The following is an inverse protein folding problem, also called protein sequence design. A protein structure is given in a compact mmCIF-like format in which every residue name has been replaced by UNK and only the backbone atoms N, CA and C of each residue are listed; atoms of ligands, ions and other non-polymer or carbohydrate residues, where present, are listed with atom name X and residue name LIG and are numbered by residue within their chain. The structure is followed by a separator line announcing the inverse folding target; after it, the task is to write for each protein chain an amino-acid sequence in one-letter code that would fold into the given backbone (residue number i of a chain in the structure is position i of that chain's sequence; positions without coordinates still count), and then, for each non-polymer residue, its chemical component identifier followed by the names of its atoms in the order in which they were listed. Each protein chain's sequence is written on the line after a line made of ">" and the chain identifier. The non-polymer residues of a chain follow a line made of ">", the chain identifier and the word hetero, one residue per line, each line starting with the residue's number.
data_IF_715075127568
#
_entry.id   IF_715075127568
#
_cell.length_a   1.000
_cell.length_b   1.000
_cell.length_c   1.000
_cell.angle_alpha   90.00
_cell.angle_beta   90.00
_cell.angle_gamma   90.00
#
_symmetry.space_group_name_H-M   'P 1'
#
loop_
_entity.id
_entity.type
_entity.pdbx_description
1 polymer ?
#
# COMPACT_ATOMS: atom_id res chain seq x y z
N UNK A 1 -4.86 9.08 35.76
CA UNK A 1 -5.20 7.90 36.42
C UNK A 1 -5.68 6.66 35.47
N UNK A 2 -5.10 5.61 34.95
CA UNK A 2 -3.70 5.40 35.39
C UNK A 2 -3.79 4.00 34.76
N UNK A 3 -2.22 4.13 33.81
CA UNK A 3 -1.90 3.12 32.65
C UNK A 3 -1.55 1.73 33.34
N UNK A 4 -1.89 0.65 32.51
CA UNK A 4 -1.81 -1.08 33.02
C UNK A 4 -0.71 -1.26 32.26
N UNK A 5 0.35 -1.45 32.57
CA UNK A 5 1.41 -2.42 31.97
C UNK A 5 1.30 -4.24 31.74
N UNK A 6 1.67 -4.56 30.55
CA UNK A 6 1.55 -5.87 30.77
C UNK A 6 2.77 -6.36 30.43
N UNK A 7 3.22 -7.49 31.14
CA UNK A 7 4.74 -8.12 31.01
C UNK A 7 4.31 -9.18 30.18
N UNK A 8 6.13 -9.53 29.41
CA UNK A 8 6.23 -10.94 28.60
C UNK A 8 6.31 -12.12 28.84
N UNK A 9 5.88 -12.70 28.22
CA UNK A 9 5.87 -14.13 28.63
C UNK A 9 6.71 -14.71 27.02
N UNK A 10 7.70 -15.46 27.60
CA UNK A 10 8.39 -16.58 26.48
C UNK A 10 8.02 -17.71 25.98
N UNK A 11 7.75 -18.14 25.20
CA UNK A 11 7.88 -19.75 24.92
C UNK A 11 9.15 -20.13 23.72
N UNK A 12 9.58 -21.06 24.17
CA UNK A 12 10.18 -22.16 23.21
C UNK A 12 9.37 -22.95 22.56
N UNK A 13 10.19 -23.11 21.21
CA UNK A 13 9.78 -23.71 20.46
C UNK A 13 10.93 -24.79 19.76
N UNK A 14 10.96 -26.38 19.90
CA UNK A 14 11.29 -26.73 18.98
C UNK A 14 10.84 -28.03 17.80
N UNK A 15 11.27 -28.13 17.32
CA UNK A 15 10.94 -28.92 15.66
C UNK A 15 10.76 -30.59 16.28
N UNK A 16 9.50 -30.92 15.49
CA UNK A 16 9.58 -32.57 15.30
C UNK A 16 9.08 -32.30 13.24
N UNK A 17 9.96 -33.77 12.67
CA UNK A 17 9.58 -34.03 11.66
C UNK A 17 9.06 -35.02 12.06
N UNK A 18 8.13 -35.67 10.57
CA UNK A 18 7.47 -37.14 10.34
C UNK A 18 6.96 -36.94 9.19
N UNK A 19 7.16 -38.22 8.31
CA UNK A 19 7.06 -38.45 6.97
C UNK A 19 6.47 -39.21 6.54
N UNK A 20 5.33 -39.34 5.45
CA UNK A 20 4.68 -40.67 4.16
C UNK A 20 3.35 -40.85 5.23
N UNK A 21 1.85 -40.88 4.02
CA UNK A 21 2.19 -42.33 2.78
C UNK A 21 1.11 -41.48 2.33
N UNK A 22 1.03 -42.21 1.44
CA UNK A 22 -0.01 -42.41 0.09
C UNK A 22 -1.40 -42.52 -0.01
N UNK A 23 -1.70 -42.18 -0.93
CA UNK A 23 -3.69 -41.90 -0.91
C UNK A 23 -3.93 -42.70 -2.00
N UNK A 24 -5.15 -43.75 -2.17
CA UNK A 24 -5.46 -44.71 -2.84
C UNK A 24 -6.89 -44.22 -3.06
N UNK A 25 -6.84 -44.78 -4.92
CA UNK A 25 -7.92 -44.51 -5.41
C UNK A 25 -9.62 -45.24 -4.83
N UNK A 26 -10.31 -44.56 -4.83
CA UNK A 26 -11.82 -46.10 -4.73
C UNK A 26 -12.74 -45.00 -6.02
N UNK A 27 -13.20 -45.64 -6.60
CA UNK A 27 -14.48 -45.98 -7.88
C UNK A 27 -15.47 -45.35 -6.96
N UNK A 28 -16.61 -43.78 -7.36
CA UNK A 28 -18.13 -44.50 -6.67
C UNK A 28 -18.79 -44.32 -7.76
N UNK A 29 -19.50 -45.89 -7.89
CA UNK A 29 -20.58 -45.93 -8.73
C UNK A 29 -21.69 -45.67 -8.10
N UNK A 30 -22.88 -45.03 -7.95
CA UNK A 30 -23.66 -44.71 -7.22
C UNK A 30 -24.77 -43.41 -7.89
N UNK A 31 -25.60 -43.91 -8.30
CA UNK A 31 -26.63 -42.74 -8.88
C UNK A 31 -27.40 -41.81 -7.87
N UNK A 32 -27.86 -40.31 -8.02
CA UNK A 32 -28.74 -39.96 -7.01
C UNK A 32 -29.54 -39.13 -7.42
N UNK A 33 -30.52 -39.05 -7.63
CA UNK A 33 -31.70 -38.77 -8.02
C UNK A 33 -32.11 -37.54 -7.17
N UNK A 34 -32.25 -36.13 -8.06
CA UNK A 34 -32.68 -35.35 -8.00
C UNK A 34 -34.35 -34.65 -7.38
N UNK A 35 -34.20 -33.87 -6.31
CA UNK A 35 -35.21 -32.81 -5.89
C UNK A 35 -34.97 -31.74 -4.65
N UNK A 36 -34.53 -30.52 -5.12
CA UNK A 36 -34.07 -29.66 -4.66
C UNK A 36 -33.78 -28.37 -5.47
N UNK A 37 -34.88 -27.06 -5.26
CA UNK A 37 -33.87 -26.04 -6.27
C UNK A 37 -32.97 -25.38 -6.29
N UNK A 38 -31.91 -25.32 -7.37
CA UNK A 38 -30.91 -24.60 -7.30
C UNK A 38 -29.39 -25.33 -6.65
N UNK A 39 -29.21 -25.43 -7.91
CA UNK A 39 -27.32 -25.81 -8.38
C UNK A 39 -26.76 -24.60 -9.56
N UNK A 40 -26.18 -23.48 -9.09
CA UNK A 40 -25.28 -23.39 -10.10
C UNK A 40 -24.20 -24.13 -9.75
N UNK A 41 -23.75 -24.52 -10.65
CA UNK A 41 -22.28 -25.21 -11.04
C UNK A 41 -21.78 -24.12 -12.20
N UNK A 42 -20.72 -23.44 -12.05
CA UNK A 42 -19.86 -23.10 -13.39
C UNK A 42 -18.90 -23.55 -13.87
N UNK A 43 -18.50 -24.08 -14.79
CA UNK A 43 -17.77 -25.01 -15.35
C UNK A 43 -16.50 -24.82 -15.01
N UNK A 44 -15.00 -25.55 -14.71
CA UNK A 44 -14.14 -25.78 -14.23
C UNK A 44 -12.84 -25.64 -15.52
N UNK A 45 -11.75 -24.66 -14.65
CA UNK A 45 -10.92 -24.22 -15.52
C UNK A 45 -9.56 -24.87 -14.29
N UNK A 46 -8.58 -25.24 -14.45
CA UNK A 46 -7.86 -25.90 -14.00
C UNK A 46 -6.69 -24.38 -12.92
N UNK A 47 -7.37 -25.30 -11.39
CA UNK A 47 -6.79 -23.97 -10.38
C UNK A 47 -7.47 -23.32 -9.72
N UNK A 48 -8.99 -23.39 -10.10
CA UNK A 48 -10.61 -22.54 -9.22
C UNK A 48 -10.38 -23.24 -7.82
N UNK A 49 -10.29 -23.08 -6.93
CA UNK A 49 -11.10 -23.65 -5.74
C UNK A 49 -12.63 -23.49 -5.46
N UNK A 50 -13.80 -24.13 -5.57
CA UNK A 50 -14.43 -24.44 -5.72
C UNK A 50 -15.13 -24.09 -4.53
N UNK A 51 -15.39 -22.82 -4.39
CA UNK A 51 -16.14 -22.28 -2.95
C UNK A 51 -17.74 -22.14 -2.99
N UNK A 52 -18.01 -23.06 -1.77
CA UNK A 52 -19.44 -23.24 -1.73
C UNK A 52 -19.82 -21.55 -1.18
N UNK A 53 -20.79 -20.94 -2.16
CA UNK A 53 -21.63 -19.82 -1.62
C UNK A 53 -22.49 -20.45 -1.14
N UNK A 54 -22.73 -19.91 0.21
CA UNK A 54 -23.63 -20.51 1.40
C UNK A 54 -24.76 -19.39 1.50
N UNK A 55 -24.21 -18.29 1.03
CA UNK A 55 -25.37 -16.71 1.40
C UNK A 55 -24.76 -15.71 0.28
N UNK A 56 -25.84 -14.30 -0.05
CA UNK A 56 -25.05 -13.02 0.05
C UNK A 56 -24.20 -12.28 0.95
N UNK A 57 -24.15 -12.50 2.00
CA UNK A 57 -23.09 -12.32 2.62
C UNK A 57 -21.97 -12.88 2.70
N UNK A 58 -22.12 -14.28 2.66
CA UNK A 58 -20.70 -14.93 2.45
C UNK A 58 -20.00 -14.81 0.85
N UNK A 59 -20.77 -14.20 0.16
CA UNK A 59 -20.60 -14.04 -1.33
C UNK A 59 -19.94 -12.30 -1.29
N UNK A 60 -20.74 -11.32 -0.66
CA UNK A 60 -19.70 -10.73 -0.42
C UNK A 60 -18.33 -10.67 -0.17
N UNK A 61 -18.07 -11.30 1.52
CA UNK A 61 -16.83 -11.43 1.98
C UNK A 61 -15.95 -12.19 0.84
N UNK A 62 -16.20 -12.71 -0.07
CA UNK A 62 -15.68 -13.80 -0.93
C UNK A 62 -14.97 -12.29 -2.07
N UNK A 63 -16.16 -11.85 -2.36
CA UNK A 63 -15.88 -10.72 -3.86
C UNK A 63 -14.90 -9.97 -3.05
N UNK A 64 -14.92 -9.59 -1.69
CA UNK A 64 -13.83 -8.75 -1.12
C UNK A 64 -11.99 -9.78 -0.98
N UNK A 65 -12.84 -10.71 -0.48
CA UNK A 65 -11.72 -11.07 -0.35
C UNK A 65 -10.74 -11.16 -1.80
N UNK A 66 -11.10 -11.42 -2.89
CA UNK A 66 -10.36 -11.31 -4.37
C UNK A 66 -9.26 -10.31 -4.44
N UNK A 67 -9.83 -8.87 -3.83
CA UNK A 67 -8.46 -8.15 -4.12
C UNK A 67 -7.45 -7.92 -3.30
N UNK A 68 -7.16 -9.00 -1.95
CA UNK A 68 -6.50 -9.31 -1.48
C UNK A 68 -5.72 -7.71 -0.59
N UNK A 69 -6.17 -7.20 0.04
CA UNK A 69 -5.71 -5.70 -0.25
C UNK A 69 -5.91 -5.20 1.42
N UNK A 70 -5.93 -4.71 1.97
CA UNK A 70 -5.96 -3.96 3.78
C UNK A 70 -6.82 -3.32 4.01
N UNK A 71 -7.86 -3.51 4.87
CA UNK A 71 -9.08 -3.00 4.87
C UNK A 71 -9.01 -2.59 6.59
N UNK A 72 -9.64 -1.38 6.90
CA UNK A 72 -9.98 -1.25 8.17
C UNK A 72 -11.04 -1.41 8.42
N UNK A 73 -11.46 -1.82 9.59
CA UNK A 73 -13.07 -2.06 10.11
C UNK A 73 -13.37 -1.16 11.22
N UNK A 74 -14.95 -1.45 11.49
CA UNK A 74 -15.47 -0.05 12.05
C UNK A 74 -14.65 -0.50 13.78
N UNK A 75 -14.28 -1.84 14.24
CA UNK A 75 -13.75 -1.78 15.11
C UNK A 75 -12.12 -1.49 15.45
N UNK A 76 -11.77 -0.90 14.22
CA UNK A 76 -10.57 -0.28 14.14
C UNK A 76 -9.27 -1.32 13.94
N UNK A 77 -9.80 -2.38 13.74
CA UNK A 77 -9.07 -4.01 13.07
C UNK A 77 -8.34 -3.09 11.87
N UNK A 78 -7.20 -3.73 11.60
CA UNK A 78 -6.66 -3.48 9.79
C UNK A 78 -6.08 -4.86 9.55
N UNK A 79 -7.29 -5.95 8.26
CA UNK A 79 -7.36 -7.26 8.11
C UNK A 79 -7.31 -7.17 6.74
N UNK A 80 -6.00 -8.08 6.09
CA UNK A 80 -6.27 -8.24 4.68
C UNK A 80 -7.61 -9.02 4.21
N UNK A 81 -8.37 -8.34 3.40
CA UNK A 81 -9.30 -8.83 3.02
C UNK A 81 -9.63 -10.47 2.39
N UNK A 82 -8.24 -10.90 2.12
CA UNK A 82 -8.31 -12.24 2.03
C UNK A 82 -9.11 -13.10 3.25
N UNK A 83 -8.59 -12.68 4.28
CA UNK A 83 -8.88 -12.99 5.78
C UNK A 83 -10.34 -13.42 6.23
N UNK A 84 -11.59 -12.43 5.18
CA UNK A 84 -12.42 -11.85 5.27
C UNK A 84 -13.57 -13.42 5.30
N UNK A 85 -13.11 -14.46 4.60
CA UNK A 85 -14.62 -15.43 4.48
C UNK A 85 -14.35 -16.32 5.58
N UNK A 86 -12.94 -16.59 5.97
CA UNK A 86 -12.33 -17.07 6.95
C UNK A 86 -13.01 -16.86 8.63
N UNK A 87 -13.10 -15.33 8.47
CA UNK A 87 -13.43 -14.76 10.16
C UNK A 87 -14.95 -15.41 10.26
N UNK A 88 -16.27 -15.51 9.39
CA UNK A 88 -17.34 -16.21 9.44
C UNK A 88 -18.18 -14.62 9.56
N UNK A 89 -19.60 -15.42 9.03
CA UNK A 89 -20.58 -14.36 8.95
C UNK A 89 -20.87 -13.60 10.07
N UNK A 90 -20.85 -14.35 11.43
CA UNK A 90 -20.92 -13.81 12.62
C UNK A 90 -20.22 -12.87 12.91
N UNK A 91 -19.23 -12.40 12.32
CA UNK A 91 -17.98 -11.93 13.23
C UNK A 91 -18.28 -10.31 12.44
N UNK A 92 -19.35 -10.08 12.30
CA UNK A 92 -19.58 -8.66 11.50
C UNK A 92 -20.67 -8.04 12.16
N UNK A 93 -21.07 -6.81 12.38
CA UNK A 93 -22.13 -5.84 12.99
C UNK A 93 -22.93 -5.47 11.70
N UNK A 94 -24.05 -5.46 11.92
CA UNK A 94 -25.05 -4.77 10.56
C UNK A 94 -24.18 -3.77 9.82
N UNK A 95 -23.96 -2.30 10.74
CA UNK A 95 -23.59 -1.71 10.39
C UNK A 95 -21.41 -1.89 9.36
N UNK A 96 -21.05 -2.93 9.82
CA UNK A 96 -19.96 -3.52 9.23
C UNK A 96 -19.74 -4.08 8.04
N UNK A 97 -20.99 -4.54 7.76
CA UNK A 97 -21.86 -4.82 6.64
C UNK A 97 -21.89 -3.89 5.66
N UNK A 98 -22.96 -3.18 5.72
CA UNK A 98 -23.29 -1.78 5.30
C UNK A 98 -21.63 -1.14 4.65
N UNK A 99 -20.55 -1.09 5.54
CA UNK A 99 -19.14 -0.33 5.32
C UNK A 99 -18.36 -1.87 3.96
N UNK A 100 -18.61 -3.01 4.23
CA UNK A 100 -18.24 -3.54 3.63
C UNK A 100 -18.73 -3.71 1.76
N UNK A 101 -20.05 -3.08 1.45
CA UNK A 101 -20.97 -2.67 0.40
C UNK A 101 -20.08 -1.50 -0.06
N UNK A 102 -19.89 -0.54 1.03
CA UNK A 102 -19.41 0.49 0.71
C UNK A 102 -17.62 0.50 0.19
N UNK A 103 -16.75 -0.47 0.75
CA UNK A 103 -15.26 -1.10 0.11
C UNK A 103 -15.69 -1.75 -1.03
N UNK A 104 -16.53 -2.52 -1.42
CA UNK A 104 -16.67 -3.00 -3.20
C UNK A 104 -16.67 -2.05 -4.05
N UNK A 105 -18.15 -1.38 -3.53
CA UNK A 105 -18.08 0.10 -4.49
C UNK A 105 -17.11 0.59 -4.54
N UNK A 106 -16.25 1.26 -3.85
CA UNK A 106 -14.94 1.87 -4.19
C UNK A 106 -13.51 0.79 -4.96
N UNK A 107 -13.13 -0.30 -4.38
CA UNK A 107 -12.47 -1.22 -5.38
C UNK A 107 -12.60 -1.68 -6.17
N UNK A 108 -14.02 -1.85 -6.88
CA UNK A 108 -14.85 -1.94 -7.90
C UNK A 108 -14.40 -1.11 -9.15
N UNK A 109 -13.87 0.22 -8.90
CA UNK A 109 -13.18 1.05 -9.84
C UNK A 109 -12.23 0.80 -10.02
N UNK A 110 -11.10 0.26 -9.94
CA UNK A 110 -10.09 0.03 -10.08
C UNK A 110 -10.09 -2.18 -10.84
N UNK A 111 -9.23 -1.84 -11.69
CA UNK A 111 -8.56 -2.99 -12.23
C UNK A 111 -8.28 -4.17 -11.16
N UNK A 112 -8.52 -5.57 -11.28
CA UNK A 112 -7.83 -6.46 -11.00
C UNK A 112 -6.66 -6.94 -11.23
N UNK A 113 -6.37 -7.02 -12.26
CA UNK A 113 -5.46 -7.08 -13.03
C UNK A 113 -4.43 -5.90 -13.93
N UNK A 114 -3.17 -5.90 -13.92
CA UNK A 114 -2.13 -4.72 -14.39
C UNK A 114 -1.40 -4.89 -15.25
N UNK A 115 -1.78 -4.55 -16.90
CA UNK A 115 -0.62 -4.74 -17.78
C UNK A 115 0.34 -4.48 -17.56
N UNK A 116 1.47 -4.76 -17.73
CA UNK A 116 2.94 -4.27 -17.69
C UNK A 116 3.77 -3.88 -18.53
N UNK A 117 4.57 -3.04 -19.00
CA UNK A 117 5.11 -2.88 -20.36
C UNK A 117 5.48 -4.22 -21.17
N UNK A 118 5.62 -5.03 -20.85
CA UNK A 118 6.40 -6.18 -21.67
C UNK A 118 5.18 -6.87 -22.02
N UNK A 119 3.91 -6.63 -21.29
CA UNK A 119 2.20 -7.26 -22.42
C UNK A 119 2.54 -8.30 -20.71
N UNK A 120 3.12 -8.44 -19.96
CA UNK A 120 2.47 -9.31 -18.75
C UNK A 120 1.28 -9.16 -18.25
N UNK A 121 0.46 -10.18 -17.90
CA UNK A 121 -0.76 -9.77 -16.76
C UNK A 121 -0.03 -9.94 -15.61
N UNK A 122 -0.85 -9.32 -14.66
CA UNK A 122 -0.29 -9.25 -13.36
C UNK A 122 -1.29 -8.71 -12.33
N UNK A 123 -1.67 -9.41 -11.40
CA UNK A 123 -2.66 -9.17 -10.13
C UNK A 123 -2.51 -7.88 -9.73
N UNK A 124 -3.42 -6.91 -9.48
CA UNK A 124 -2.76 -5.70 -9.15
C UNK A 124 -2.55 -5.78 -7.39
N UNK A 125 -2.77 -6.65 -7.09
CA UNK A 125 -2.21 -7.58 -5.24
C UNK A 125 -1.11 -7.97 -5.53
N UNK A 126 -0.34 -8.22 -6.62
CA UNK A 126 0.56 -8.95 -6.40
C UNK A 126 1.46 -7.84 -6.34
N UNK A 127 1.32 -6.57 -7.19
CA UNK A 127 2.61 -5.58 -7.47
C UNK A 127 3.04 -5.08 -5.78
N UNK A 128 4.35 -6.05 -5.47
CA UNK A 128 4.85 -6.06 -4.98
C UNK A 128 6.20 -4.79 -4.37
N UNK A 129 6.14 -4.11 -3.24
CA UNK A 129 6.90 -2.46 -2.70
C UNK A 129 8.67 -2.77 -3.10
N UNK A 130 8.82 -4.39 -2.43
CA UNK A 130 10.08 -4.49 -3.15
C UNK A 130 10.64 -5.27 -4.97
N UNK A 131 11.40 -5.07 -5.05
CA UNK A 131 11.98 -5.13 -6.59
C UNK A 131 12.36 -4.16 -7.35
N UNK A 132 12.98 -4.70 -8.51
CA UNK A 132 13.23 -4.04 -9.23
C UNK A 132 12.35 -2.79 -9.81
N UNK A 133 12.58 -1.64 -10.10
CA UNK A 133 11.70 -0.58 -10.97
C UNK A 133 11.71 -1.22 -11.96
N UNK A 134 10.16 -1.27 -12.46
CA UNK A 134 9.74 -1.65 -13.89
C UNK A 134 10.00 -0.32 -15.46
N UNK A 135 9.90 1.23 -14.56
CA UNK A 135 10.12 1.95 -15.47
C UNK A 135 11.68 2.43 -15.54
N UNK A 136 11.78 3.04 -16.59
CA UNK A 136 12.86 4.56 -16.45
C UNK A 136 12.58 5.76 -16.19
N UNK A 137 13.75 6.52 -15.95
CA UNK A 137 13.77 8.17 -15.68
C UNK A 137 12.90 8.69 -16.87
N UNK A 138 13.69 8.19 -17.86
CA UNK A 138 12.56 9.07 -18.80
C UNK A 138 11.41 8.77 -19.61
N UNK A 139 10.81 7.61 -18.64
CA UNK A 139 9.29 7.15 -18.88
C UNK A 139 8.59 8.51 -17.87
N UNK A 140 9.01 8.16 -16.72
CA UNK A 140 9.20 9.09 -15.46
C UNK A 140 8.42 10.56 -15.50
N UNK A 141 9.93 10.77 -16.17
CA UNK A 141 9.94 12.40 -16.87
C UNK A 141 8.92 12.96 -17.79
N UNK A 142 8.85 11.48 -19.03
CA UNK A 142 7.89 12.07 -19.72
C UNK A 142 6.40 11.99 -19.64
N UNK A 143 5.89 11.13 -18.62
CA UNK A 143 5.04 11.56 -18.06
C UNK A 143 4.69 12.97 -17.37
N UNK A 144 5.30 13.37 -16.75
CA UNK A 144 5.24 14.32 -15.84
C UNK A 144 5.02 15.39 -16.95
N UNK A 145 5.63 15.54 -18.20
CA UNK A 145 6.17 16.49 -19.17
C UNK A 145 4.45 16.33 -19.45
N UNK A 146 4.17 15.29 -19.83
CA UNK A 146 2.31 15.37 -20.46
C UNK A 146 1.36 15.52 -19.37
N UNK A 147 1.53 15.25 -18.45
CA UNK A 147 0.80 16.24 -17.47
C UNK A 147 0.83 17.78 -17.10
N UNK A 148 1.85 18.20 -17.36
CA UNK A 148 2.42 19.80 -16.70
C UNK A 148 0.94 20.28 -17.30
N UNK A 149 0.57 20.62 -18.61
CA UNK A 149 -0.48 21.74 -19.09
C UNK A 149 -1.99 21.65 -18.19
N UNK A 150 -2.29 20.63 -17.51
CA UNK A 150 -2.87 19.60 -17.48
C UNK A 150 -2.69 20.17 -16.11
N UNK A 151 -1.70 20.30 -15.01
CA UNK A 151 -1.12 20.74 -14.07
C UNK A 151 -1.04 22.00 -13.56
N UNK A 152 -0.94 22.63 -14.63
CA UNK A 152 -0.45 24.31 -14.62
C UNK A 152 -2.02 24.80 -14.72
N UNK A 153 -2.62 24.22 -15.42
CA UNK A 153 -4.41 25.16 -15.82
C UNK A 153 -5.38 25.05 -13.90
N UNK A 154 -4.90 23.35 -13.99
CA UNK A 154 -5.51 22.90 -12.36
C UNK A 154 -5.15 24.41 -11.32
N UNK A 155 -4.14 24.64 -11.36
CA UNK A 155 -2.88 25.56 -10.14
C UNK A 155 -4.06 26.60 -10.52
N UNK A 156 -3.94 27.35 -11.73
CA UNK A 156 -4.59 28.52 -12.05
C UNK A 156 -6.39 28.90 -11.33
N UNK A 157 -6.81 27.65 -11.89
CA UNK A 157 -8.42 27.27 -11.59
C UNK A 157 -8.69 27.49 -10.39
N UNK A 158 -7.97 26.28 -9.51
CA UNK A 158 -8.52 26.10 -8.21
C UNK A 158 -7.66 26.55 -6.91
N UNK A 159 -6.37 27.29 -7.61
CA UNK A 159 -5.89 27.62 -6.44
C UNK A 159 -5.13 29.02 -6.77
N UNK A 160 -5.42 29.52 -7.81
CA UNK A 160 -5.60 31.12 -7.91
C UNK A 160 -4.03 31.47 -8.27
N UNK A 161 -3.01 30.73 -8.40
CA UNK A 161 -1.41 30.62 -8.60
C UNK A 161 -0.85 30.22 -9.91
N UNK A 162 0.68 30.25 -10.03
CA UNK A 162 0.75 29.68 -10.97
C UNK A 162 1.91 28.29 -10.55
N UNK A 163 1.69 27.02 -11.48
CA UNK A 163 2.46 26.08 -11.26
C UNK A 163 4.07 26.61 -10.44
N UNK A 164 4.21 25.09 -9.53
CA UNK A 164 5.76 25.49 -8.74
C UNK A 164 6.51 24.50 -9.64
N UNK A 165 7.89 24.87 -9.66
CA UNK A 165 8.64 24.49 -10.72
C UNK A 165 8.55 22.17 -10.14
N UNK A 166 8.93 21.66 -10.49
CA UNK A 166 8.85 20.12 -10.54
C UNK A 166 10.15 19.84 -9.82
N UNK A 167 10.35 19.31 -9.05
CA UNK A 167 11.76 19.08 -9.07
C UNK A 167 12.06 17.47 -9.74
N UNK A 168 13.75 17.75 -10.15
CA UNK A 168 14.10 16.60 -11.21
C UNK A 168 14.60 15.44 -9.76
N UNK A 169 13.56 14.80 -9.60
CA UNK A 169 13.94 13.47 -8.89
C UNK A 169 13.83 12.57 -9.18
N UNK A 170 13.62 12.34 -10.26
CA UNK A 170 12.95 10.82 -10.92
C UNK A 170 14.88 9.83 -10.56
N UNK A 171 15.03 9.94 -11.04
CA UNK A 171 16.88 9.14 -11.17
C UNK A 171 16.61 8.95 -9.53
N UNK A 172 17.01 10.20 -8.57
CA UNK A 172 16.99 9.74 -7.41
C UNK A 172 16.37 8.56 -6.89
N UNK A 173 14.97 8.36 -7.06
CA UNK A 173 13.98 7.70 -6.95
C UNK A 173 14.28 6.05 -7.14
N UNK A 174 15.35 6.20 -8.50
CA UNK A 174 15.56 4.71 -9.13
C UNK A 174 16.70 4.41 -9.01
N UNK A 175 17.54 5.37 -8.43
CA UNK A 175 18.87 5.00 -8.07
C UNK A 175 19.13 4.35 -6.51
N UNK A 176 18.11 5.34 -5.42
CA UNK A 176 18.04 4.95 -4.24
C UNK A 176 17.14 3.96 -3.84
N UNK A 177 15.64 3.57 -4.64
CA UNK A 177 15.08 2.70 -4.57
C UNK A 177 15.78 1.22 -5.05
N UNK A 178 16.66 1.54 -5.89
CA UNK A 178 17.64 -0.17 -6.17
C UNK A 178 18.38 -0.47 -4.93
N UNK A 179 19.34 0.86 -4.28
CA UNK A 179 19.95 0.64 -3.48
C UNK A 179 19.53 -0.31 -1.83
N UNK A 180 18.21 -0.13 -1.75
CA UNK A 180 16.89 -0.97 -0.81
C UNK A 180 16.18 -2.07 -1.46
N UNK A 181 16.25 -2.11 -2.71
CA UNK A 181 16.08 -2.45 -3.08
C UNK A 181 14.12 -2.88 -3.36
N UNK A 182 13.60 -1.55 -3.26
CA UNK A 182 12.73 -0.86 -3.41
C UNK A 182 12.29 -0.41 -4.87
N UNK A 183 10.89 -0.62 -5.28
CA UNK A 183 10.39 -0.12 -7.15
C UNK A 183 10.29 1.32 -6.64
N UNK A 184 11.31 1.70 -7.32
CA UNK A 184 11.85 3.39 -7.05
C UNK A 184 10.48 4.24 -7.88
N UNK A 185 10.57 3.71 -8.74
CA UNK A 185 9.26 3.90 -9.98
C UNK A 185 7.44 4.42 -9.63
N UNK A 186 7.84 3.27 -9.04
CA UNK A 186 6.05 3.44 -7.82
C UNK A 186 6.38 4.19 -6.98
N UNK A 187 7.37 4.40 -6.35
CA UNK A 187 7.62 5.42 -4.97
C UNK A 187 7.21 6.91 -5.55
N UNK A 188 8.01 6.78 -6.46
CA UNK A 188 7.91 8.50 -7.27
C UNK A 188 6.49 8.54 -7.74
N UNK A 189 5.79 7.61 -8.11
CA UNK A 189 4.30 7.79 -8.38
C UNK A 189 3.15 7.68 -7.26
N UNK A 190 3.92 7.18 -6.10
CA UNK A 190 3.55 7.79 -4.48
C UNK A 190 3.83 8.81 -4.63
N UNK A 191 5.02 9.66 -4.83
CA UNK A 191 5.76 10.80 -4.45
C UNK A 191 4.29 12.04 -5.17
N UNK A 192 4.33 11.61 -6.22
CA UNK A 192 3.70 12.85 -6.79
C UNK A 192 2.09 12.94 -6.86
N UNK A 193 1.42 11.49 -6.16
CA UNK A 193 0.08 11.47 -5.74
C UNK A 193 0.48 12.53 -3.97
N UNK A 194 0.93 12.26 -3.21
CA UNK A 194 1.28 12.33 -1.87
C UNK A 194 1.66 14.52 -2.01
N UNK A 195 2.20 14.57 -3.16
CA UNK A 195 2.64 16.09 -3.08
C UNK A 195 1.35 16.82 -4.03
N UNK A 196 0.78 16.15 -5.28
CA UNK A 196 -0.70 16.66 -5.48
C UNK A 196 0.46 17.00 -6.83
N UNK A 197 1.22 16.33 -7.56
CA UNK A 197 2.19 16.66 -8.81
C UNK A 197 3.20 17.83 -8.49
N UNK A 198 4.04 17.50 -7.01
CA UNK A 198 4.66 18.40 -6.52
C UNK A 198 4.60 19.50 -6.30
N UNK A 199 3.00 20.40 -6.83
CA UNK A 199 2.42 21.41 -6.42
C UNK A 199 2.54 21.71 -4.74
N UNK A 200 2.26 20.60 -3.57
CA UNK A 200 2.53 20.33 -2.01
C UNK A 200 1.24 21.78 -1.56
N UNK A 201 0.11 21.17 -2.00
CA UNK A 201 -1.72 21.85 -1.96
C UNK A 201 -1.99 22.31 -1.04
N UNK A 202 -1.27 21.25 0.66
CA UNK A 202 -1.41 21.21 1.50
C UNK A 202 -0.83 21.74 2.61
N UNK A 203 -0.26 21.27 3.97
CA UNK A 203 -0.23 21.88 5.08
C UNK A 203 1.54 21.79 4.51
N UNK A 204 2.78 20.71 4.43
CA UNK A 204 3.72 20.53 3.63
C UNK A 204 4.13 21.31 2.73
N UNK A 205 5.19 21.84 2.61
CA UNK A 205 5.63 22.95 1.96
C UNK A 205 6.88 22.58 0.96
N UNK A 206 6.58 22.82 -0.23
CA UNK A 206 7.80 22.64 -1.10
C UNK A 206 9.34 22.63 -0.92
N UNK A 207 9.97 23.45 0.14
CA UNK A 207 10.96 23.70 0.61
C UNK A 207 11.26 22.49 1.51
N UNK A 208 10.29 21.81 2.38
CA UNK A 208 11.08 20.93 3.09
C UNK A 208 11.29 19.39 2.22
N UNK A 209 11.02 19.25 1.29
CA UNK A 209 11.62 18.04 0.61
C UNK A 209 11.49 16.95 0.87
N UNK A 210 9.67 17.33 1.54
CA UNK A 210 8.87 16.72 2.11
C UNK A 210 7.97 15.00 1.03
N UNK A 211 8.29 14.55 0.20
CA UNK A 211 7.62 14.35 -1.14
C UNK A 211 6.74 13.30 -0.58
N UNK A 212 6.55 12.62 0.87
CA UNK A 212 6.06 11.60 1.11
C UNK A 212 5.27 11.98 2.57
N UNK A 213 4.75 13.36 2.85
CA UNK A 213 4.11 13.59 4.03
C UNK A 213 4.66 13.07 5.19
N UNK A 214 6.08 12.87 5.42
CA UNK A 214 6.51 12.13 6.59
C UNK A 214 5.90 13.41 7.72
N UNK A 215 5.80 12.79 9.20
CA UNK A 215 5.38 13.60 10.31
C UNK A 215 4.56 14.66 10.30
N UNK A 216 4.06 14.68 8.76
CA UNK A 216 2.58 15.28 8.69
C UNK A 216 1.72 15.27 9.78
N UNK A 217 1.56 16.29 10.27
CA UNK A 217 0.48 16.25 11.43
C UNK A 217 -0.46 17.20 11.60
N UNK A 218 -1.72 17.02 12.25
CA UNK A 218 -2.73 18.09 11.73
C UNK A 218 -2.63 19.63 13.17
N UNK A 219 -1.27 19.11 13.68
CA UNK A 219 -1.26 20.70 14.81
C UNK A 219 0.48 21.22 14.02
N UNK A 220 0.53 22.34 14.17
CA UNK A 220 1.94 22.66 14.15
C UNK A 220 2.90 22.15 14.89
N UNK A 221 4.02 21.43 14.44
CA UNK A 221 5.39 21.11 14.85
C UNK A 221 5.76 22.08 16.18
N UNK A 222 6.04 21.84 17.03
CA UNK A 222 6.42 22.16 18.32
C UNK A 222 8.43 22.49 18.18
N UNK A 223 9.15 21.58 17.29
CA UNK A 223 10.08 21.14 17.23
C UNK A 223 11.12 20.66 18.72
N UNK A 224 10.30 20.02 19.69
CA UNK A 224 10.40 18.97 20.76
C UNK A 224 10.53 17.59 20.77
N UNK A 225 9.74 17.68 19.38
CA UNK A 225 9.33 15.80 18.97
C UNK A 225 10.54 15.56 18.62
N UNK A 226 10.86 13.96 19.47
CA UNK A 226 11.95 13.05 18.64
C UNK A 226 12.21 12.87 17.59
N UNK A 227 12.84 12.81 16.84
CA UNK A 227 13.75 12.22 15.03
C UNK A 227 13.65 10.82 15.77
N UNK A 228 13.25 10.10 16.66
CA UNK A 228 13.19 8.54 16.65
C UNK A 228 14.39 7.70 15.79
N UNK A 229 15.57 8.35 16.72
CA UNK A 229 17.18 7.84 15.97
C UNK A 229 17.43 8.28 14.48
N UNK A 230 16.31 9.05 13.71
CA UNK A 230 16.93 9.79 12.13
C UNK A 230 18.31 10.70 12.32
N UNK A 231 18.47 10.62 11.35
CA UNK A 231 20.27 11.76 11.90
C UNK A 231 19.91 12.93 11.29
N UNK A 232 19.77 13.91 12.61
CA UNK A 232 19.86 15.51 12.84
C UNK A 232 20.42 16.11 11.98
N UNK A 233 21.58 15.65 10.97
CA UNK A 233 22.32 16.23 9.94
C UNK A 233 21.22 16.30 8.76
N UNK A 234 20.26 15.30 8.68
CA UNK A 234 19.35 15.08 7.58
C UNK A 234 17.99 15.57 7.81
N UNK A 235 17.37 15.58 9.17
CA UNK A 235 16.21 15.39 9.15
C UNK A 235 15.82 16.33 10.38
N UNK A 236 15.17 17.40 10.04
CA UNK A 236 14.79 18.57 11.69
C UNK A 236 13.32 18.49 11.36
N UNK A 237 12.85 18.60 12.46
CA UNK A 237 11.33 19.15 12.97
C UNK A 237 11.34 20.23 13.51
N UNK A 238 10.47 21.59 12.24
CA UNK A 238 10.78 22.57 12.53
C UNK A 238 9.51 23.62 13.59
N UNK A 239 9.78 24.43 14.17
CA UNK A 239 8.35 25.30 14.96
C UNK A 239 7.39 25.86 14.31
N UNK A 240 5.92 26.09 14.16
CA UNK A 240 5.10 26.35 13.28
C UNK A 240 5.23 25.65 12.05
N UNK A 241 6.07 24.54 11.50
CA UNK A 241 5.49 23.58 10.15
C UNK A 241 4.76 22.81 10.06
N UNK A 242 4.50 21.84 9.33
CA UNK A 242 3.78 20.57 9.35
C UNK A 242 4.39 19.65 8.64
N UNK A 243 5.06 18.55 8.87
CA UNK A 243 5.54 17.70 8.91
C UNK A 243 7.33 17.95 8.63
N UNK A 244 8.27 16.84 8.49
CA UNK A 244 9.71 16.60 8.59
C UNK A 244 10.18 17.50 7.59
N UNK A 245 11.44 18.10 7.86
CA UNK A 245 12.20 19.07 6.77
C UNK A 245 13.33 18.22 6.60
N UNK A 246 13.74 17.93 5.32
CA UNK A 246 14.83 17.14 4.43
C UNK A 246 15.62 18.04 4.19
N UNK A 247 17.39 18.02 4.23
CA UNK A 247 18.03 18.87 3.85
C UNK A 247 18.31 18.94 2.46
N UNK A 248 18.10 17.95 1.71
CA UNK A 248 17.97 18.00 0.37
C UNK A 248 16.77 17.17 0.13
N UNK A 249 16.69 17.26 -1.71
CA UNK A 249 16.01 16.55 -2.42
C UNK A 249 16.14 14.63 -2.53
N UNK A 250 17.78 14.73 -1.98
CA UNK A 250 18.17 13.09 -2.14
C UNK A 250 17.83 12.47 -0.74
N UNK A 251 17.81 13.20 0.32
CA UNK A 251 18.04 12.70 1.55
C UNK A 251 15.99 13.25 1.45
N UNK A 252 15.23 13.84 1.02
CA UNK A 252 13.81 13.08 0.99
C UNK A 252 13.03 12.21 0.10
N UNK A 253 14.01 12.23 -0.65
CA UNK A 253 14.01 10.83 -1.84
C UNK A 253 14.18 9.48 -0.99
N UNK A 254 15.05 9.09 -0.14
CA UNK A 254 15.61 8.08 0.90
C UNK A 254 15.00 8.38 2.42
N UNK A 255 14.53 9.41 2.92
CA UNK A 255 13.55 8.62 3.89
C UNK A 255 12.30 8.25 3.22
N UNK A 256 11.79 9.18 1.93
CA UNK A 256 10.60 8.25 1.37
C UNK A 256 11.03 6.54 1.19
N UNK A 257 11.77 6.02 0.95
CA UNK A 257 12.09 5.00 0.41
C UNK A 257 12.38 3.76 1.67
N UNK A 258 13.13 4.64 2.65
CA UNK A 258 12.85 4.10 4.15
C UNK A 258 11.58 3.70 4.79
N UNK A 259 10.96 4.57 4.45
CA UNK A 259 9.38 4.28 5.05
C UNK A 259 8.42 3.32 4.35
N UNK A 260 8.77 3.57 2.95
CA UNK A 260 8.15 1.98 2.60
C UNK A 260 9.09 0.67 2.52
N UNK A 261 10.53 0.72 2.94
CA UNK A 261 11.23 -0.20 3.39
C UNK A 261 10.43 -1.00 4.86
N UNK A 262 10.35 0.41 5.62
CA UNK A 262 9.58 -0.64 6.82
C UNK A 262 8.74 -1.70 6.79
N UNK A 263 8.12 -0.63 5.92
CA UNK A 263 6.71 -1.44 5.65
C UNK A 263 6.80 -2.72 4.67
N UNK A 264 7.86 -2.98 4.03
CA UNK A 264 7.88 -3.94 3.08
C UNK A 264 8.89 -5.28 3.73
N UNK A 265 9.70 -4.77 4.50
CA UNK A 265 10.58 -5.99 5.31
C UNK A 265 10.79 -5.83 6.23
N UNK A 266 11.19 -6.69 7.41
CA UNK A 266 12.21 -6.65 8.47
C UNK A 266 13.63 -6.56 8.61
N UNK A 267 14.48 -6.50 7.89
CA UNK A 267 15.70 -6.57 7.58
C UNK A 267 16.08 -5.07 7.81
N UNK A 268 17.31 -5.10 8.57
CA UNK A 268 18.03 -3.98 9.12
C UNK A 268 18.49 -3.34 7.45
N UNK A 269 18.06 -1.50 7.84
CA UNK A 269 18.90 -0.30 7.03
C UNK A 269 19.96 -1.33 5.51
N UNK A 270 20.05 -1.11 4.29
CA UNK A 270 21.48 -1.62 3.66
C UNK A 270 22.87 -0.97 4.47
N UNK A 271 23.51 -1.92 4.09
CA UNK A 271 24.85 -1.71 4.58
C UNK A 271 25.45 0.21 4.43
N UNK A 272 25.70 1.07 5.43
CA UNK A 272 26.16 2.45 5.38
C UNK A 272 25.05 3.13 5.08
N UNK A 273 23.80 3.18 5.07
CA UNK A 273 23.24 3.86 4.68
C UNK A 273 22.20 4.64 6.19
N UNK A 274 22.40 5.58 6.46
CA UNK A 274 21.61 6.32 7.83
C UNK A 274 20.42 6.39 7.82
N UNK A 275 19.84 6.68 9.11
CA UNK A 275 18.46 6.56 8.98
C UNK A 275 17.34 7.98 8.67
N UNK A 276 16.85 8.47 7.81
CA UNK A 276 16.18 9.57 7.86
C UNK A 276 14.97 9.83 7.83
N UNK A 277 14.29 8.40 7.62
CA UNK A 277 12.83 8.47 8.22
C UNK A 277 12.72 8.64 9.76
N UNK A 278 12.14 9.61 10.61
CA UNK A 278 11.81 9.72 11.72
C UNK A 278 10.56 8.61 11.89
N UNK A 279 9.59 8.13 11.13
CA UNK A 279 8.74 7.16 11.88
C UNK A 279 9.76 5.97 11.41
N UNK A 280 10.60 5.62 11.13
CA UNK A 280 10.76 4.20 10.64
C UNK A 280 10.66 3.18 11.65
N UNK A 281 11.14 3.80 12.63
CA UNK A 281 10.89 2.62 14.40
C UNK A 281 9.85 3.13 14.78
N UNK A 282 8.60 3.80 14.42
CA UNK A 282 7.48 3.27 14.57
C UNK A 282 6.30 2.54 13.70
N UNK A 283 6.52 2.25 12.35
CA UNK A 283 6.04 1.16 11.82
C UNK A 283 6.45 -0.15 12.04
N UNK A 284 5.26 -1.07 12.70
CA UNK A 284 5.35 -2.18 12.17
C UNK A 284 6.12 -2.79 11.11
N UNK A 285 7.01 -2.98 11.22
CA UNK A 285 7.97 -3.47 9.95
C UNK A 285 7.59 -4.46 9.82
N UNK A 286 7.79 -4.81 8.24
CA UNK A 286 7.10 -5.89 7.42
C UNK A 286 5.89 -5.86 7.25
N UNK A 287 5.03 -5.27 7.68
CA UNK A 287 3.61 -4.80 8.01
C UNK A 287 2.84 -5.07 6.31
N UNK A 288 3.45 -4.88 5.15
CA UNK A 288 2.94 -4.54 4.08
C UNK A 288 4.08 -4.79 2.53
N UNK A 289 3.92 -6.23 2.44
CA UNK A 289 4.63 -6.60 1.10
C UNK A 289 4.03 -5.87 -0.42
N UNK A 290 3.08 -5.65 -0.36
CA UNK A 290 2.41 -5.18 -1.57
C UNK A 290 1.90 -3.72 -1.36
N UNK A 291 1.53 -2.89 -2.55
CA UNK A 291 1.32 -2.03 -2.71
C UNK A 291 0.08 -1.59 -1.98
N UNK A 292 -1.26 -2.38 -2.31
CA UNK A 292 -2.25 -2.37 -1.97
C UNK A 292 -2.22 -2.69 -0.06
N UNK A 293 -1.09 -3.42 0.18
CA UNK A 293 -1.33 -3.48 1.61
C UNK A 293 -0.60 -2.16 2.22
N UNK A 294 -0.74 -0.85 1.50
CA UNK A 294 -0.39 0.37 2.28
C UNK A 294 -1.70 0.29 2.72
N UNK A 295 -2.76 0.37 2.25
CA UNK A 295 -4.30 0.17 2.44
C UNK A 295 -4.43 0.46 4.04
N UNK A 296 -5.01 1.57 4.33
CA UNK A 296 -5.67 1.47 6.32
C UNK A 296 -4.09 1.54 6.43
N UNK A 297 -2.78 1.71 6.26
CA UNK A 297 -1.56 1.40 7.32
C UNK A 297 -0.74 2.76 6.85
N UNK A 298 -0.61 3.17 5.04
CA UNK A 298 -0.15 4.69 4.96
C UNK A 298 -1.21 5.68 4.96
N UNK A 299 -2.32 5.28 4.35
CA UNK A 299 -3.43 6.42 4.13
C UNK A 299 -4.76 5.71 5.37
N UNK A 300 -5.26 6.53 6.64
CA UNK A 300 -6.42 6.05 6.70
C UNK A 300 -7.64 7.13 6.47
N UNK A 301 -9.04 6.18 6.38
CA UNK A 301 -8.73 4.66 6.14
C UNK A 301 -8.24 4.12 5.17
N UNK A 302 -8.37 5.10 3.81
CA UNK A 302 -7.20 4.85 3.01
C UNK A 302 -7.22 3.45 2.08
N UNK A 303 -8.88 3.15 2.06
CA UNK A 303 -9.66 2.03 0.75
C UNK A 303 -8.82 1.44 -0.54
N UNK A 304 -8.57 2.39 -1.07
CA UNK A 304 -8.11 2.42 -2.53
C UNK A 304 -6.97 2.96 -2.68
N UNK A 305 -5.77 3.17 -1.61
CA UNK A 305 -4.75 3.88 -1.73
C UNK A 305 -3.74 3.55 -2.94
N UNK A 306 -3.24 2.19 -2.72
CA UNK A 306 -2.30 1.57 -3.41
C UNK A 306 -2.59 1.61 -4.91
N UNK A 307 -4.25 0.81 -4.97
CA UNK A 307 -4.65 0.92 -6.45
C UNK A 307 -4.75 2.26 -6.64
N UNK A 308 -4.74 3.41 -6.18
CA UNK A 308 -4.97 4.45 -7.08
C UNK A 308 -3.52 4.90 -7.32
N UNK A 309 -2.26 4.67 -6.52
CA UNK A 309 -1.24 5.11 -6.90
C UNK A 309 -0.53 4.10 -8.19
N UNK A 310 -0.89 2.80 -7.84
CA UNK A 310 -0.78 2.27 -9.24
C UNK A 310 -1.60 2.55 -10.43
N UNK A 311 -2.85 2.71 -10.30
CA UNK A 311 -3.69 2.82 -12.10
C UNK A 311 -3.82 4.18 -12.26
N UNK A 312 -4.06 5.38 -11.40
CA UNK A 312 -4.31 7.01 -11.25
C UNK A 312 -3.27 7.46 -11.43
N UNK A 313 -1.54 6.67 -11.56
CA UNK A 313 -0.23 7.42 -10.85
C UNK A 313 0.87 6.34 -12.11
N UNK A 314 1.14 5.17 -11.62
CA UNK A 314 2.39 4.65 -11.93
C UNK A 314 1.64 4.21 -13.25
N UNK A 315 0.74 3.74 -13.85
CA UNK A 315 0.60 3.10 -15.04
C UNK A 315 0.39 4.52 -16.09
N UNK A 316 0.38 5.84 -15.79
CA UNK A 316 0.23 6.60 -16.63
C UNK A 316 1.50 6.94 -17.54
N UNK A 317 2.39 6.61 -16.29
CA UNK A 317 3.82 6.48 -16.77
C UNK A 317 4.58 5.11 -17.76
N UNK A 318 3.45 4.26 -17.91
CA UNK A 318 3.35 3.26 -18.73
C UNK A 318 2.85 3.60 -20.17
N UNK A 319 2.00 3.97 -20.22
CA UNK A 319 1.46 4.42 -21.18
C UNK A 319 1.82 5.58 -22.31
N UNK A 320 2.22 4.99 -23.58
CA UNK A 320 2.92 6.26 -24.35
C UNK A 320 1.56 7.18 -24.91
#
# INVERSE_FOLDING_TARGET
>A
MGSLAWQRGFFLFTPLTGAISEIHLIPLTGALTMSGPYPYVIATSPGRRTVDIKSVKYKLLEDLAGYRTNLRLLDGRVVNSAELPGMGEAAFSSEQWQKFQEFKEQLARYETQIRLPDGTLLPTADLTIKGKAILTADQLKAWMARETPRIAEKMKQEYGREMLPVPDVAELYLKIGTEYGIRGDVAFAQAVKETNYFQFTGSVKPFQNNYCGLWATSQPLTGQESLNAADPAGVRLVPGFYGAFFASPEIGVEAHIQHLYAYATTDPLPRGKKLYDPRFNLVQRGSARTWVELNARWAVPGTTYGQSIIQDYWLKAVSK
#
